data_IF_457538175416
#
_entry.id   IF_457538175416
#
_cell.length_a   1.000
_cell.length_b   1.000
_cell.length_c   1.000
_cell.angle_alpha   90.00
_cell.angle_beta   90.00
_cell.angle_gamma   90.00
#
_symmetry.space_group_name_H-M   'P 1'
#
loop_
_entity.id
_entity.type
_entity.pdbx_description
1 polymer ?
#
# COMPACT_ATOMS: atom_id res chain seq x y z
N UNK A 1 3.22 -3.40 12.78
CA UNK A 1 2.97 -3.98 11.29
C UNK A 1 4.46 -2.98 10.40
N UNK A 2 5.12 -2.36 10.60
CA UNK A 2 6.20 -1.56 10.26
C UNK A 2 7.12 -2.30 10.65
N UNK A 3 8.09 -2.05 9.31
CA UNK A 3 9.82 -2.65 9.15
C UNK A 3 9.01 -3.65 8.47
N UNK A 4 10.80 -4.61 8.63
CA UNK A 4 10.22 -5.68 8.11
C UNK A 4 11.04 -6.93 8.80
N UNK A 5 11.39 -8.26 8.26
CA UNK A 5 11.96 -9.48 8.75
C UNK A 5 13.07 -9.62 9.39
N UNK A 6 14.16 -8.84 9.01
CA UNK A 6 15.79 -7.47 9.26
C UNK A 6 15.39 -7.05 10.71
N UNK A 7 15.04 -6.09 10.02
CA UNK A 7 14.80 -5.00 11.40
C UNK A 7 13.75 -5.46 12.62
N UNK A 8 12.69 -5.70 12.26
CA UNK A 8 11.43 -5.90 12.91
C UNK A 8 10.43 -4.85 13.34
N UNK A 9 9.54 -5.39 14.13
CA UNK A 9 9.22 -3.39 13.98
C UNK A 9 10.03 -2.34 14.40
N UNK A 10 9.37 -1.74 13.51
CA UNK A 10 10.04 0.01 13.48
C UNK A 10 8.58 0.91 13.97
N UNK A 11 9.25 2.34 13.94
CA UNK A 11 8.79 3.66 14.38
C UNK A 11 7.94 4.23 12.62
N UNK A 12 7.19 3.94 12.85
CA UNK A 12 6.91 5.03 11.49
C UNK A 12 7.13 6.49 12.03
N UNK A 13 8.01 7.01 10.87
CA UNK A 13 8.96 8.23 10.69
C UNK A 13 8.07 9.78 10.99
N UNK A 14 6.60 9.88 10.80
CA UNK A 14 5.90 10.64 10.92
C UNK A 14 5.14 10.31 11.68
N UNK A 15 3.84 11.52 12.45
CA UNK A 15 2.91 11.28 13.95
C UNK A 15 2.42 11.12 13.45
N UNK A 16 1.68 10.02 12.80
CA UNK A 16 0.50 9.84 11.74
C UNK A 16 -0.55 9.50 12.86
N UNK A 17 -0.69 9.00 13.57
CA UNK A 17 -1.62 8.75 14.82
C UNK A 17 -2.06 10.35 15.41
N UNK A 18 -0.74 10.78 15.53
CA UNK A 18 -1.82 12.22 16.00
C UNK A 18 -2.35 13.21 14.54
N UNK A 19 -1.89 13.22 13.52
CA UNK A 19 -2.39 13.65 12.25
C UNK A 19 -4.24 13.12 12.42
N UNK A 20 -3.81 12.16 12.22
CA UNK A 20 -4.98 10.76 11.75
C UNK A 20 -6.10 11.12 12.93
N UNK A 21 -5.97 11.14 14.12
CA UNK A 21 -6.65 11.51 15.52
C UNK A 21 -7.22 13.35 15.13
N UNK A 22 -6.71 14.55 14.94
CA UNK A 22 -7.18 15.56 14.23
C UNK A 22 -8.03 16.50 13.38
N UNK A 23 -7.90 14.83 12.14
CA UNK A 23 -8.12 14.74 10.93
C UNK A 23 -10.01 14.48 11.54
N UNK A 24 -9.71 12.78 12.01
CA UNK A 24 -11.00 12.63 12.56
C UNK A 24 -11.71 13.15 13.71
N UNK A 25 -11.09 14.14 14.45
CA UNK A 25 -11.88 15.37 15.16
C UNK A 25 -12.70 16.62 14.48
N UNK A 26 -12.09 16.79 13.46
CA UNK A 26 -12.39 18.09 12.78
C UNK A 26 -13.84 17.09 12.00
N UNK A 27 -14.20 15.74 11.40
CA UNK A 27 -15.28 15.48 10.99
C UNK A 27 -15.96 15.24 12.14
N UNK A 28 -15.74 14.39 13.01
CA UNK A 28 -17.19 14.51 14.49
C UNK A 28 -17.18 15.80 14.64
N UNK A 29 -16.51 16.88 14.82
CA UNK A 29 -17.08 18.28 15.29
C UNK A 29 -18.03 18.70 14.27
N UNK A 30 -17.25 18.77 12.87
CA UNK A 30 -18.32 19.16 11.72
C UNK A 30 -19.81 18.30 11.77
N UNK A 31 -19.89 17.50 11.94
CA UNK A 31 -21.18 16.17 12.16
C UNK A 31 -21.62 16.94 13.48
N UNK A 32 -21.35 16.91 14.64
CA UNK A 32 -21.99 17.31 15.75
C UNK A 32 -22.51 18.84 15.46
N UNK A 33 -21.86 19.49 14.80
CA UNK A 33 -22.33 20.57 14.55
C UNK A 33 -23.14 20.90 13.61
N UNK A 34 -23.50 20.26 12.95
CA UNK A 34 -24.94 19.94 11.98
C UNK A 34 -25.91 19.12 12.69
N UNK A 35 -25.65 17.79 13.65
CA UNK A 35 -26.57 17.87 14.26
C UNK A 35 -27.39 18.73 15.22
N UNK A 36 -26.42 19.53 15.84
CA UNK A 36 -27.28 20.73 16.38
C UNK A 36 -27.89 21.87 15.76
N UNK A 37 -27.30 21.98 14.83
CA UNK A 37 -28.41 23.10 14.31
C UNK A 37 -30.12 22.51 13.68
N UNK A 38 -29.84 20.98 13.68
CA UNK A 38 -31.60 20.66 13.18
C UNK A 38 -32.10 20.31 14.84
N UNK A 39 -31.46 19.45 15.83
CA UNK A 39 -32.20 18.98 17.16
C UNK A 39 -32.15 20.38 18.21
N UNK A 40 -30.91 21.23 18.02
CA UNK A 40 -30.68 22.21 19.07
C UNK A 40 -29.81 21.90 20.10
N UNK A 41 -29.39 20.79 20.31
CA UNK A 41 -28.44 19.99 21.00
C UNK A 41 -27.28 19.26 20.94
N UNK A 42 -26.67 19.81 21.33
CA UNK A 42 -24.84 19.59 21.69
C UNK A 42 -24.86 18.06 22.10
N UNK A 43 -23.77 17.88 21.90
CA UNK A 43 -23.45 16.26 22.43
C UNK A 43 -21.50 16.79 23.00
N UNK A 44 -21.54 15.47 23.17
CA UNK A 44 -20.23 14.96 23.78
C UNK A 44 -19.14 14.16 22.79
N UNK A 45 -18.04 14.57 22.25
CA UNK A 45 -17.53 13.78 21.41
C UNK A 45 -16.14 12.90 21.76
N UNK A 46 -16.08 12.08 22.54
CA UNK A 46 -14.71 10.85 22.62
C UNK A 46 -13.71 11.01 21.53
N UNK A 47 -12.86 11.49 21.95
CA UNK A 47 -11.97 10.95 20.21
C UNK A 47 -10.62 10.66 21.25
N UNK A 48 -9.85 9.18 20.81
CA UNK A 48 -8.37 8.93 21.22
C UNK A 48 -7.55 8.54 20.29
N UNK A 49 -6.41 9.00 20.66
CA UNK A 49 -5.67 8.15 19.86
C UNK A 49 -5.46 6.70 19.70
N UNK A 50 -5.84 6.19 20.77
CA UNK A 50 -5.93 4.44 20.31
C UNK A 50 -7.04 4.31 19.17
N UNK A 51 -8.15 4.65 19.47
CA UNK A 51 -9.29 4.06 18.33
C UNK A 51 -8.87 4.76 16.99
N UNK A 52 -8.10 6.01 16.87
CA UNK A 52 -8.37 6.22 15.67
C UNK A 52 -6.75 5.54 15.07
N UNK A 53 -5.59 5.19 15.66
CA UNK A 53 -4.42 4.27 15.56
C UNK A 53 -5.21 2.81 15.17
N UNK A 54 -6.14 2.31 15.71
CA UNK A 54 -6.62 1.14 15.09
C UNK A 54 -7.33 1.30 13.92
N UNK A 55 -8.85 2.40 13.99
CA UNK A 55 -9.02 2.68 12.47
C UNK A 55 -8.12 2.82 11.86
N UNK A 56 -6.74 3.23 11.50
CA UNK A 56 -5.78 3.46 10.72
C UNK A 56 -4.85 2.49 10.55
N UNK A 57 -5.26 1.36 11.09
CA UNK A 57 -4.31 0.03 11.03
C UNK A 57 -5.03 -0.65 9.60
N UNK A 58 -5.60 0.05 8.75
CA UNK A 58 -6.01 -1.55 7.41
C UNK A 58 -5.18 -1.45 6.94
N UNK A 59 -5.33 -2.77 6.11
CA UNK A 59 -5.65 -3.64 6.22
C UNK A 59 -5.81 -4.58 7.35
N UNK A 60 -4.44 -4.23 8.26
CA UNK A 60 -4.09 -5.45 9.24
C UNK A 60 -5.24 -6.21 9.80
N UNK A 61 -6.11 -4.91 10.93
CA UNK A 61 -7.16 -5.02 11.20
C UNK A 61 -8.29 -6.23 10.99
N UNK A 62 -8.78 -5.67 10.13
CA UNK A 62 -9.73 -7.01 9.03
C UNK A 62 -8.99 -7.89 8.69
N UNK A 63 -7.57 -7.90 8.18
CA UNK A 63 -6.74 -9.44 8.04
C UNK A 63 -6.88 -10.22 9.51
N UNK A 64 -6.37 -9.76 10.64
CA UNK A 64 -6.48 -10.62 12.20
C UNK A 64 -7.81 -10.76 12.36
N UNK A 65 -9.14 -10.34 12.29
CA UNK A 65 -10.07 -10.30 12.43
C UNK A 65 -10.83 -11.71 11.52
N UNK A 66 -9.94 -11.65 10.33
CA UNK A 66 -10.42 -13.05 9.75
C UNK A 66 -10.08 -13.92 9.45
N UNK A 67 -8.77 -13.94 10.01
CA UNK A 67 -7.22 -15.24 9.80
C UNK A 67 -7.19 -15.30 11.29
N UNK A 68 -7.36 -14.61 12.22
CA UNK A 68 -6.93 -15.10 13.70
C UNK A 68 -4.96 -15.26 13.65
N UNK A 69 -4.59 -14.40 12.52
CA UNK A 69 -2.81 -14.60 12.40
C UNK A 69 -2.37 -12.90 12.61
N UNK A 70 -1.77 -12.77 13.69
CA UNK A 70 -1.06 -11.81 13.99
C UNK A 70 -0.26 -11.62 12.42
N UNK A 71 -0.65 -10.10 12.22
CA UNK A 71 -0.09 -9.50 11.16
C UNK A 71 1.83 -9.05 11.41
N UNK A 72 2.69 -9.63 10.32
CA UNK A 72 4.01 -9.36 10.81
C UNK A 72 4.29 -8.38 9.59
N UNK A 73 5.42 -7.50 10.04
CA UNK A 73 6.12 -6.50 9.20
C UNK A 73 6.98 -7.15 7.87
N UNK A 74 6.22 -6.13 6.63
CA UNK A 74 6.05 -6.71 5.57
C UNK A 74 7.46 -5.76 4.67
N UNK A 75 7.96 -4.71 5.00
CA UNK A 75 8.46 -3.86 4.57
C UNK A 75 7.74 -3.05 3.61
N UNK A 76 7.92 -3.03 2.37
CA UNK A 76 7.52 -1.80 1.63
C UNK A 76 6.59 -2.48 0.46
N UNK A 77 6.51 -4.14 0.72
CA UNK A 77 5.06 -4.86 0.40
C UNK A 77 3.60 -4.72 0.89
N UNK A 78 2.91 -4.69 -0.17
CA UNK A 78 1.36 -4.78 0.67
C UNK A 78 1.04 -6.11 1.10
N UNK A 79 0.67 -6.38 2.54
CA UNK A 79 0.42 -7.70 3.00
C UNK A 79 -0.44 -8.59 1.89
N UNK A 80 -1.71 -8.12 1.08
CA UNK A 80 -2.64 -8.87 0.68
C UNK A 80 -2.75 -8.82 -1.07
N UNK A 81 -1.72 -8.05 -1.77
CA UNK A 81 -1.02 -7.76 -2.60
C UNK A 81 0.05 -7.68 -3.45
N UNK A 82 0.19 -8.33 -5.03
CA UNK A 82 1.81 -8.57 -5.21
C UNK A 82 1.35 -8.53 -6.79
N UNK A 83 1.88 -8.22 -7.30
CA UNK A 83 3.18 -6.60 -7.17
C UNK A 83 2.43 -5.61 -6.33
N UNK A 84 2.88 -5.35 -5.10
CA UNK A 84 2.47 -3.81 -4.72
C UNK A 84 3.58 -3.65 -3.83
N UNK A 85 5.17 -2.97 -4.39
CA UNK A 85 6.09 -2.75 -3.03
C UNK A 85 7.08 -1.76 -4.25
N UNK A 86 8.67 -1.34 -3.99
CA UNK A 86 9.88 -0.88 -3.99
C UNK A 86 10.21 -1.73 -4.88
N UNK A 87 10.69 -1.25 -6.12
CA UNK A 87 11.93 -1.93 -6.67
C UNK A 87 12.85 -1.26 -6.99
N UNK A 88 14.42 -1.52 -7.01
CA UNK A 88 15.43 -1.21 -7.85
C UNK A 88 15.73 -0.97 -9.00
N UNK A 89 15.77 0.27 -9.54
CA UNK A 89 16.46 0.70 -11.16
C UNK A 89 17.75 1.20 -11.32
N UNK A 90 17.97 1.49 -12.41
CA UNK A 90 19.53 1.93 -12.83
C UNK A 90 19.47 3.09 -12.35
N UNK A 91 18.40 4.20 -11.59
CA UNK A 91 18.84 5.24 -11.45
C UNK A 91 17.91 5.72 -10.35
N UNK A 92 16.67 5.61 -10.12
CA UNK A 92 15.97 5.81 -9.27
C UNK A 92 14.54 4.59 -8.78
N UNK A 93 15.09 4.31 -6.97
CA UNK A 93 14.30 3.40 -6.92
C UNK A 93 12.49 4.09 -7.09
N UNK A 94 11.42 2.57 -7.52
CA UNK A 94 10.60 2.54 -8.00
C UNK A 94 9.31 2.38 -6.90
N UNK A 95 8.53 3.05 -6.26
CA UNK A 95 6.95 2.10 -6.31
C UNK A 95 6.02 1.38 -7.42
N UNK A 96 5.58 0.22 -7.07
CA UNK A 96 4.78 -0.31 -8.26
C UNK A 96 3.54 -0.94 -7.47
N UNK A 97 2.07 -0.53 -7.34
CA UNK A 97 0.85 -0.84 -7.49
C UNK A 97 0.07 -1.51 -8.38
N UNK A 98 0.47 -2.50 -9.10
CA UNK A 98 -1.03 -3.61 -9.77
C UNK A 98 -1.47 -4.61 -8.95
N UNK A 99 -2.35 -3.46 -8.29
CA UNK A 99 -3.33 -4.30 -7.32
C UNK A 99 -4.72 -4.87 -8.18
N UNK A 100 -4.75 -4.99 -9.51
CA UNK A 100 -5.53 -5.95 -9.63
C UNK A 100 -4.99 -6.91 -11.12
N UNK A 101 -5.61 -8.50 -11.63
CA UNK A 101 -5.03 -8.66 -12.55
C UNK A 101 -4.77 -7.91 -14.07
N UNK A 102 -5.43 -7.06 -14.12
CA UNK A 102 -5.21 -6.33 -15.32
C UNK A 102 -4.53 -5.22 -15.16
N UNK A 103 -4.31 -4.53 -14.27
CA UNK A 103 -3.09 -3.94 -13.60
C UNK A 103 -2.01 -4.78 -13.88
N UNK A 104 -1.72 -5.88 -13.58
CA UNK A 104 -0.30 -7.08 -13.72
C UNK A 104 -0.45 -7.24 -15.00
N UNK A 105 -1.31 -7.85 -15.69
CA UNK A 105 -1.15 -7.82 -17.30
C UNK A 105 -0.50 -6.51 -18.03
N UNK A 106 -0.78 -5.62 -17.71
CA UNK A 106 -0.46 -4.13 -18.07
C UNK A 106 0.96 -3.77 -17.57
N UNK A 107 1.00 -4.13 -16.56
CA UNK A 107 2.86 -3.84 -15.68
C UNK A 107 3.56 -4.68 -16.40
N UNK A 108 3.34 -5.93 -17.08
CA UNK A 108 4.13 -7.16 -17.72
C UNK A 108 4.41 -7.10 -19.21
N UNK A 109 3.37 -6.46 -19.77
CA UNK A 109 3.70 -5.71 -20.94
C UNK A 109 3.99 -4.40 -21.39
N UNK A 110 4.00 -3.34 -20.40
CA UNK A 110 5.00 -2.48 -20.11
C UNK A 110 6.35 -2.79 -20.15
N UNK A 111 6.93 -4.01 -19.36
CA UNK A 111 8.15 -4.53 -19.14
C UNK A 111 8.60 -6.21 -20.29
N UNK A 112 7.94 -5.39 -21.27
CA UNK A 112 8.09 -7.39 -22.32
C UNK A 112 8.30 -8.16 -21.74
N UNK A 113 7.94 -8.18 -20.43
CA UNK A 113 7.70 -9.81 -19.42
C UNK A 113 6.45 -10.59 -19.39
N UNK A 114 6.20 -11.20 -21.16
CA UNK A 114 4.83 -11.84 -21.37
C UNK A 114 4.91 -12.98 -21.04
N UNK A 115 5.69 -13.60 -20.87
CA UNK A 115 6.01 -14.92 -19.85
C UNK A 115 5.57 -15.04 -18.56
N UNK A 116 6.06 -13.83 -17.56
CA UNK A 116 5.46 -13.79 -16.33
C UNK A 116 4.11 -13.79 -16.83
N UNK A 117 3.73 -13.30 -16.99
CA UNK A 117 1.89 -12.67 -17.89
C UNK A 117 1.12 -14.29 -17.71
N UNK A 118 1.45 -15.22 -18.50
CA UNK A 118 0.81 -16.31 -18.88
C UNK A 118 1.29 -17.58 -18.31
N UNK A 119 2.26 -17.18 -17.28
CA UNK A 119 2.43 -18.06 -15.57
C UNK A 119 1.55 -18.46 -14.85
N UNK A 120 0.65 -19.50 -14.44
CA UNK A 120 -0.31 -19.89 -14.15
C UNK A 120 0.02 -19.64 -12.58
N UNK A 121 1.41 -19.40 -12.23
CA UNK A 121 1.47 -19.02 -10.63
C UNK A 121 1.01 -17.76 -10.60
N UNK A 122 0.98 -16.71 -11.09
CA UNK A 122 0.39 -15.49 -11.72
C UNK A 122 -1.12 -15.12 -12.17
N UNK A 123 -1.51 -16.11 -12.46
CA UNK A 123 -2.60 -15.82 -13.26
C UNK A 123 -3.72 -14.67 -12.61
N UNK A 124 -4.21 -14.91 -10.98
CA UNK A 124 -5.27 -14.51 -10.12
C UNK A 124 -4.09 -13.50 -8.82
N UNK A 125 -4.74 -12.61 -8.14
CA UNK A 125 -4.32 -12.15 -7.65
C UNK A 125 -3.81 -12.50 -6.21
N UNK A 126 -4.64 -13.43 -5.90
CA UNK A 126 -5.05 -14.98 -4.71
C UNK A 126 -3.24 -15.39 -5.19
N UNK A 127 -3.32 -16.22 -6.10
CA UNK A 127 -2.36 -16.74 -7.05
C UNK A 127 -0.84 -16.14 -6.47
N UNK A 128 -0.22 -14.92 -6.73
CA UNK A 128 0.40 -13.82 -7.14
C UNK A 128 0.62 -13.65 -5.81
N UNK A 129 -0.20 -13.26 -5.12
CA UNK A 129 0.15 -13.24 -3.27
C UNK A 129 0.95 -14.66 -3.11
N UNK A 130 0.54 -15.34 -3.20
CA UNK A 130 1.02 -17.00 -2.59
C UNK A 130 2.35 -17.09 -3.16
N UNK A 131 2.67 -17.43 -4.29
CA UNK A 131 3.96 -16.83 -4.82
C UNK A 131 4.66 -15.48 -5.06
N UNK A 132 4.50 -14.75 -4.18
CA UNK A 132 5.46 -13.33 -3.94
C UNK A 132 6.73 -13.21 -4.04
N UNK A 133 7.30 -14.34 -3.48
CA UNK A 133 8.52 -13.78 -3.61
C UNK A 133 9.45 -14.28 -5.01
N UNK A 134 8.28 -15.26 -5.62
CA UNK A 134 9.05 -15.74 -6.77
C UNK A 134 8.42 -14.61 -7.86
N UNK A 135 7.50 -13.82 -7.71
CA UNK A 135 7.01 -13.05 -8.83
C UNK A 135 8.45 -11.77 -8.39
N UNK A 136 8.18 -11.65 -7.42
CA UNK A 136 9.00 -10.35 -6.65
C UNK A 136 10.69 -10.58 -7.64
N UNK A 137 11.42 -11.83 -7.47
CA UNK A 137 12.29 -11.75 -7.91
C UNK A 137 12.55 -11.84 -9.39
N UNK A 138 11.50 -12.35 -9.97
CA UNK A 138 11.58 -11.99 -11.45
C UNK A 138 11.02 -10.73 -12.13
N UNK A 139 10.63 -9.81 -11.47
CA UNK A 139 10.37 -8.76 -11.86
C UNK A 139 11.54 -7.65 -11.29
N UNK A 140 12.05 -8.01 -10.34
CA UNK A 140 13.33 -7.27 -9.96
C UNK A 140 14.44 -7.29 -11.27
N UNK A 141 14.99 -8.98 -11.41
CA UNK A 141 15.64 -9.13 -12.24
C UNK A 141 15.68 -8.24 -13.94
N UNK A 142 14.24 -7.82 -14.44
CA UNK A 142 14.25 -7.04 -15.10
C UNK A 142 13.98 -5.54 -14.78
N UNK A 143 13.32 -5.52 -14.00
CA UNK A 143 13.11 -3.77 -13.50
C UNK A 143 14.52 -3.34 -13.43
N UNK A 144 15.29 -3.74 -12.52
CA UNK A 144 16.97 -3.26 -12.29
C UNK A 144 17.43 -2.78 -13.31
N UNK A 145 17.36 -2.94 -14.53
CA UNK A 145 17.83 -2.82 -15.84
C UNK A 145 17.11 -0.96 -16.47
N UNK A 146 15.93 -0.86 -15.93
CA UNK A 146 15.16 -0.08 -16.55
C UNK A 146 16.34 1.49 -16.14
N UNK A 147 15.44 2.65 -16.40
CA UNK A 147 15.45 3.86 -15.71
C UNK A 147 14.33 4.14 -15.30
N UNK A 148 14.36 4.20 -14.25
CA UNK A 148 12.99 4.51 -12.90
C UNK A 148 11.97 5.55 -13.56
N UNK A 149 12.27 6.69 -13.98
CA UNK A 149 11.51 7.87 -14.13
C UNK A 149 10.81 7.45 -14.92
N UNK A 150 11.72 7.25 -16.04
CA UNK A 150 10.70 6.56 -17.73
C UNK A 150 10.08 5.64 -17.67
N UNK A 151 10.37 4.44 -17.02
CA UNK A 151 9.51 3.17 -16.40
C UNK A 151 8.31 3.68 -15.91
N UNK A 152 8.40 4.59 -14.73
CA UNK A 152 7.44 5.25 -14.15
C UNK A 152 6.33 5.68 -15.34
N UNK A 153 7.00 6.90 -16.03
CA UNK A 153 5.88 7.53 -17.03
C UNK A 153 5.57 6.47 -17.98
N UNK A 154 6.03 5.55 -18.38
CA UNK A 154 5.29 4.28 -18.98
C UNK A 154 4.24 3.58 -18.73
N UNK A 155 4.06 3.27 -17.03
CA UNK A 155 3.36 2.25 -16.68
C UNK A 155 2.33 3.06 -16.44
N UNK A 156 2.60 4.68 -15.84
CA UNK A 156 1.41 5.90 -15.47
C UNK A 156 0.80 5.74 -16.95
N UNK A 157 1.17 5.68 -17.67
CA UNK A 157 0.79 5.74 -19.07
C UNK A 157 -0.41 4.47 -19.81
N UNK A 158 -0.16 3.03 -19.30
CA UNK A 158 -0.43 2.09 -19.33
C UNK A 158 -1.86 1.87 -18.18
N UNK A 159 -1.86 2.88 -17.53
CA UNK A 159 -2.86 2.83 -16.27
C UNK A 159 -2.35 2.17 -15.14
N UNK A 160 -1.18 1.47 -15.26
CA UNK A 160 -0.59 1.03 -13.53
C UNK A 160 0.02 2.05 -12.76
N UNK A 161 -0.46 1.96 -11.69
CA UNK A 161 0.00 3.12 -10.33
C UNK A 161 1.47 2.80 -10.24
N UNK A 162 2.51 3.65 -10.87
CA UNK A 162 3.94 3.93 -10.18
C UNK A 162 4.47 4.93 -10.11
N UNK A 163 5.57 5.33 -9.40
CA UNK A 163 6.19 6.71 -8.90
C UNK A 163 7.61 6.24 -8.29
N UNK A 164 8.58 7.25 -9.00
CA UNK A 164 9.91 7.34 -7.85
C UNK A 164 9.89 7.56 -6.62
N UNK A 165 10.65 6.93 -5.70
CA UNK A 165 10.87 7.18 -4.53
C UNK A 165 11.79 8.17 -4.26
N UNK A 166 11.49 9.65 -3.67
CA UNK A 166 11.51 10.60 -4.13
C UNK A 166 12.32 11.18 -2.47
N UNK A 167 13.17 12.06 -2.21
CA UNK A 167 13.79 12.69 -0.49
C UNK A 167 12.84 14.10 -0.79
N UNK A 168 13.27 14.82 0.08
CA UNK A 168 12.14 15.60 0.50
C UNK A 168 13.14 17.18 -0.21
N UNK A 169 13.67 17.14 -0.93
CA UNK A 169 15.12 18.48 -1.38
C UNK A 169 14.43 18.64 -2.85
#
# INVERSE_FOLDING_TARGET
>A
VNGDSESGPTRIGIPMVDMGTGLYSVIAILMALREREQSGIGQFIDMTLYDCAVSLMHPHIPNYMLSNETPVPTGNAHPNISPYDRFHTKTVDIFIGAGNDRAFKRLCSSIEAHEIALDQRFATSKSRNEHREALTKLLSDIIIKEDGEALCGRLMRAGVPAGPILNTA
#
